data_IF_392864266022
#
_entry.id   IF_392864266022
#
_cell.length_a   1.000
_cell.length_b   1.000
_cell.length_c   1.000
_cell.angle_alpha   90.00
_cell.angle_beta   90.00
_cell.angle_gamma   90.00
#
_symmetry.space_group_name_H-M   'P 1'
#
loop_
_entity.id
_entity.type
_entity.pdbx_description
1 polymer ?
#
# COMPACT_ATOMS: atom_id res chain seq x y z
N UNK A 1 -14.23 -20.98 -11.16
CA UNK A 1 -15.42 -20.35 -11.39
C UNK A 1 -15.97 -20.50 -12.81
N UNK A 2 -17.29 -20.28 -13.47
CA UNK A 2 -17.49 -20.48 -14.78
C UNK A 2 -17.50 -18.75 -15.08
N UNK A 3 -17.48 -18.00 -16.17
CA UNK A 3 -17.48 -16.43 -16.68
C UNK A 3 -19.29 -16.89 -16.91
N UNK A 4 -20.04 -15.88 -16.47
CA UNK A 4 -21.44 -15.10 -16.62
C UNK A 4 -21.54 -15.30 -18.27
N UNK A 5 -22.59 -15.34 -18.78
CA UNK A 5 -22.77 -15.28 -19.89
C UNK A 5 -23.35 -13.52 -19.88
N UNK A 6 -22.78 -12.95 -21.10
CA UNK A 6 -23.21 -11.84 -21.45
C UNK A 6 -24.32 -11.37 -21.10
N UNK A 7 -25.44 -12.09 -21.82
CA UNK A 7 -27.18 -11.90 -21.68
C UNK A 7 -27.14 -11.58 -19.92
N UNK A 8 -26.65 -12.49 -19.20
CA UNK A 8 -26.47 -12.35 -17.84
C UNK A 8 -26.40 -10.87 -17.11
N UNK A 9 -24.88 -10.25 -17.68
CA UNK A 9 -24.36 -9.12 -17.16
C UNK A 9 -25.07 -8.34 -17.76
N UNK A 10 -25.74 -8.08 -18.61
CA UNK A 10 -26.64 -7.17 -19.78
C UNK A 10 -27.88 -6.79 -19.11
N UNK A 11 -28.19 -8.21 -18.41
CA UNK A 11 -29.70 -8.06 -17.36
C UNK A 11 -29.18 -7.38 -15.96
N UNK A 12 -27.96 -7.25 -15.41
CA UNK A 12 -27.39 -7.17 -14.51
C UNK A 12 -27.28 -5.47 -14.04
N UNK A 13 -26.46 -4.94 -15.39
CA UNK A 13 -25.58 -3.86 -15.35
C UNK A 13 -26.27 -2.79 -16.69
N UNK A 14 -27.10 -3.59 -17.82
CA UNK A 14 -26.89 -2.62 -18.75
C UNK A 14 -27.96 -1.59 -18.62
N UNK A 15 -28.51 -1.12 -17.59
CA UNK A 15 -29.29 0.36 -17.42
C UNK A 15 -28.22 1.52 -17.91
N UNK A 16 -28.56 1.60 -18.82
CA UNK A 16 -27.61 3.05 -19.79
C UNK A 16 -26.33 2.59 -20.62
N UNK A 17 -26.62 1.45 -20.68
CA UNK A 17 -24.95 1.45 -21.50
C UNK A 17 -25.89 0.40 -23.14
N UNK A 18 -24.89 0.20 -23.97
CA UNK A 18 -24.79 -0.27 -25.10
C UNK A 18 -24.99 -1.67 -25.55
N UNK A 19 -25.43 -2.45 -25.88
CA UNK A 19 -25.16 -4.15 -25.83
C UNK A 19 -23.30 -3.71 -26.36
N UNK A 20 -23.59 -3.23 -27.24
CA UNK A 20 -22.28 -3.36 -28.17
C UNK A 20 -20.51 -2.99 -26.90
N UNK A 21 -21.56 -1.96 -26.04
CA UNK A 21 -20.28 -1.88 -24.70
C UNK A 21 -20.30 -2.38 -24.27
N UNK A 22 -20.93 -3.14 -23.57
CA UNK A 22 -20.77 -4.49 -22.82
C UNK A 22 -20.15 -5.44 -23.48
N UNK A 23 -20.31 -6.11 -24.29
CA UNK A 23 -19.87 -6.99 -25.57
C UNK A 23 -18.25 -6.56 -24.91
N UNK A 24 -17.94 -5.49 -25.54
CA UNK A 24 -16.22 -4.78 -25.56
C UNK A 24 -15.92 -5.10 -24.17
N UNK A 25 -16.31 -4.91 -23.53
CA UNK A 25 -16.10 -4.65 -21.86
C UNK A 25 -15.96 -6.32 -21.35
N UNK A 26 -16.59 -6.86 -21.63
CA UNK A 26 -16.78 -8.11 -21.15
C UNK A 26 -15.55 -9.17 -22.16
N UNK A 27 -15.07 -8.68 -23.11
CA UNK A 27 -14.20 -9.53 -23.82
C UNK A 27 -12.83 -8.82 -23.77
N UNK A 28 -12.69 -8.32 -22.39
CA UNK A 28 -11.55 -7.86 -21.85
C UNK A 28 -11.16 -6.15 -22.05
N UNK A 29 -12.23 -5.23 -23.23
CA UNK A 29 -12.12 -4.26 -23.65
C UNK A 29 -12.00 -3.12 -22.34
N UNK A 30 -10.90 -2.15 -22.22
CA UNK A 30 -10.47 -1.20 -21.33
C UNK A 30 -11.84 -0.34 -21.55
N UNK A 31 -11.94 0.40 -20.34
CA UNK A 31 -12.99 1.44 -20.15
C UNK A 31 -12.39 2.82 -20.78
N UNK A 32 -12.96 3.56 -20.88
CA UNK A 32 -12.51 4.88 -21.52
C UNK A 32 -11.73 5.74 -20.56
N UNK A 33 -12.00 5.61 -18.93
CA UNK A 33 -11.81 5.64 -17.86
C UNK A 33 -10.32 5.38 -17.59
N UNK A 34 -10.21 3.92 -17.55
CA UNK A 34 -8.79 3.26 -17.89
C UNK A 34 -7.77 4.05 -18.58
N UNK A 35 -8.53 3.90 -19.76
CA UNK A 35 -7.85 4.44 -21.56
C UNK A 35 -7.46 5.97 -21.16
N UNK A 36 -7.75 6.61 -20.20
CA UNK A 36 -7.11 8.42 -20.40
C UNK A 36 -6.37 7.88 -18.55
N UNK A 37 -6.60 7.56 -18.01
CA UNK A 37 -5.92 7.01 -16.76
C UNK A 37 -4.66 7.06 -17.17
N UNK A 38 -4.20 6.15 -18.35
CA UNK A 38 -2.61 5.50 -18.71
C UNK A 38 -2.07 6.99 -19.17
N UNK A 39 -3.26 7.64 -20.32
CA UNK A 39 -3.03 8.54 -21.18
C UNK A 39 -2.74 9.96 -20.79
N UNK A 40 -2.52 9.98 -19.53
CA UNK A 40 -2.73 11.01 -18.96
C UNK A 40 -1.74 10.74 -17.77
N UNK A 41 -1.32 9.85 -17.32
CA UNK A 41 -0.12 9.35 -16.29
C UNK A 41 1.01 10.73 -16.92
N UNK A 42 1.30 11.16 -15.45
CA UNK A 42 2.83 11.83 -15.87
C UNK A 42 3.81 11.19 -15.69
N UNK A 43 3.98 10.31 -15.33
CA UNK A 43 5.10 9.39 -14.95
C UNK A 43 5.33 8.18 -15.83
N UNK A 44 6.08 8.01 -16.32
CA UNK A 44 6.34 6.36 -17.11
C UNK A 44 6.15 5.15 -16.26
N UNK A 45 5.22 3.95 -16.82
CA UNK A 45 5.93 2.93 -15.98
C UNK A 45 7.18 2.76 -15.44
N UNK A 46 8.11 2.73 -15.76
CA UNK A 46 9.59 2.83 -15.24
C UNK A 46 9.60 3.44 -14.44
N UNK A 47 9.27 4.64 -13.97
CA UNK A 47 9.82 5.69 -13.13
C UNK A 47 8.46 5.34 -11.64
N UNK A 48 6.82 5.00 -12.51
CA UNK A 48 6.27 4.70 -11.06
C UNK A 48 7.01 3.05 -10.90
N UNK A 49 7.55 1.90 -11.10
CA UNK A 49 8.02 1.23 -10.46
C UNK A 49 9.36 1.31 -9.69
N UNK A 50 10.34 2.39 -9.62
CA UNK A 50 11.30 2.97 -9.27
C UNK A 50 11.18 4.21 -8.18
N UNK A 51 9.67 4.35 -8.17
CA UNK A 51 8.99 5.26 -7.05
C UNK A 51 8.63 3.70 -5.95
N UNK A 52 7.87 2.98 -6.40
CA UNK A 52 6.90 1.81 -5.62
C UNK A 52 7.97 1.45 -4.69
N UNK A 53 9.67 1.03 -5.66
CA UNK A 53 10.50 -0.02 -5.00
C UNK A 53 11.16 1.29 -4.27
N UNK A 54 11.58 2.34 -3.90
CA UNK A 54 11.81 3.50 -3.50
C UNK A 54 11.12 3.59 -1.89
N UNK A 55 9.50 3.44 -2.41
CA UNK A 55 9.09 3.19 -0.90
C UNK A 55 8.91 2.11 -0.41
N UNK A 56 8.85 0.86 -0.82
CA UNK A 56 9.19 0.15 -0.33
C UNK A 56 10.34 -0.05 0.22
N UNK A 57 11.64 0.09 0.08
CA UNK A 57 12.80 0.21 0.61
C UNK A 57 12.61 1.14 1.87
N UNK A 58 12.38 2.10 1.73
CA UNK A 58 12.07 3.25 2.72
C UNK A 58 10.83 2.37 3.81
N UNK A 59 10.12 1.55 4.42
CA UNK A 59 9.00 0.95 4.42
C UNK A 59 9.88 -0.32 5.17
N UNK A 60 10.79 -0.70 4.59
CA UNK A 60 11.55 -1.76 5.09
C UNK A 60 12.17 -1.90 5.89
N UNK A 61 12.84 -0.31 5.97
CA UNK A 61 14.09 0.25 7.03
C UNK A 61 13.27 1.18 8.52
N UNK A 62 11.96 0.69 8.30
CA UNK A 62 10.75 0.86 9.65
C UNK A 62 10.62 2.95 9.37
N UNK A 63 10.58 3.15 7.70
CA UNK A 63 10.38 4.74 7.66
C UNK A 63 9.22 4.82 6.29
N UNK A 64 8.45 4.50 6.69
CA UNK A 64 6.70 4.87 6.01
C UNK A 64 7.32 6.42 5.20
N UNK A 65 7.19 6.71 4.05
CA UNK A 65 6.48 7.83 3.80
C UNK A 65 5.69 8.63 3.61
N UNK A 66 5.80 9.89 3.90
CA UNK A 66 4.28 10.50 4.54
C UNK A 66 3.87 10.99 2.52
N UNK A 67 2.91 11.10 2.13
CA UNK A 67 1.72 11.65 1.33
C UNK A 67 2.66 12.27 0.53
N UNK A 68 2.89 14.04 1.70
CA UNK A 68 3.89 14.99 0.77
C UNK A 68 4.53 14.44 0.47
N UNK A 69 5.86 13.32 1.38
CA UNK A 69 6.95 13.63 0.42
C UNK A 69 7.08 12.32 -0.87
N UNK A 70 6.16 11.30 -0.60
CA UNK A 70 5.58 10.99 -1.84
C UNK A 70 5.82 11.51 -2.91
N UNK A 71 4.40 12.95 -3.07
CA UNK A 71 4.68 13.90 -3.89
C UNK A 71 5.26 14.52 -4.52
N UNK A 72 6.59 14.94 -3.51
CA UNK A 72 7.81 15.69 -4.01
C UNK A 72 8.22 14.65 -4.70
N UNK A 73 8.47 13.28 -4.36
CA UNK A 73 9.40 12.75 -4.56
C UNK A 73 9.17 12.48 -6.16
N UNK A 74 7.62 12.13 -6.41
CA UNK A 74 7.21 11.94 -7.85
C UNK A 74 7.48 13.39 -8.65
N UNK A 75 7.18 14.39 -8.03
CA UNK A 75 7.63 15.31 -8.75
C UNK A 75 8.93 15.67 -9.26
N UNK A 76 10.36 15.74 -8.19
CA UNK A 76 11.43 15.81 -8.52
C UNK A 76 11.65 14.41 -9.91
N UNK A 77 11.24 13.49 -10.40
CA UNK A 77 11.32 12.23 -11.41
C UNK A 77 10.44 13.28 -12.34
N UNK A 78 9.62 13.85 -12.19
CA UNK A 78 8.81 14.14 -13.03
C UNK A 78 9.47 15.24 -13.70
N UNK A 79 9.84 16.63 -12.76
CA UNK A 79 10.65 17.71 -13.24
C UNK A 79 12.06 17.21 -14.04
N UNK A 80 12.82 16.28 -13.94
CA UNK A 80 13.98 15.88 -15.09
C UNK A 80 13.48 15.68 -16.55
N UNK A 81 12.04 15.42 -16.64
CA UNK A 81 11.65 15.40 -18.13
C UNK A 81 10.47 16.31 -18.48
N UNK A 82 10.20 16.77 -17.56
CA UNK A 82 8.96 18.18 -17.46
C UNK A 82 9.11 19.20 -16.73
N UNK A 83 10.19 20.30 -16.72
CA UNK A 83 10.28 20.83 -15.77
C UNK A 83 9.43 21.74 -15.46
N UNK A 84 8.05 22.15 -16.07
CA UNK A 84 6.96 22.85 -15.95
C UNK A 84 5.80 22.84 -15.31
N UNK A 85 5.94 21.29 -14.85
CA UNK A 85 4.98 20.64 -14.11
C UNK A 85 5.10 20.97 -12.70
N UNK A 86 4.40 22.06 -12.37
CA UNK A 86 4.36 22.20 -10.51
C UNK A 86 3.83 21.63 -9.39
N UNK A 87 2.86 21.05 -10.19
CA UNK A 87 2.32 20.01 -8.76
C UNK A 87 1.78 18.62 -9.51
N UNK A 88 1.19 17.57 -8.69
CA UNK A 88 0.62 16.68 -8.97
C UNK A 88 -0.95 16.55 -8.94
N UNK A 89 -1.27 16.00 -9.64
CA UNK A 89 -3.12 16.76 -9.33
C UNK A 89 -3.50 15.83 -8.24
N UNK A 90 -4.15 16.37 -7.56
CA UNK A 90 -5.03 16.45 -6.50
C UNK A 90 -5.40 15.00 -5.87
N UNK A 91 -5.91 13.86 -6.85
CA UNK A 91 -6.01 13.01 -6.50
C UNK A 91 -5.18 11.70 -7.00
N UNK A 92 -4.17 12.25 -7.32
CA UNK A 92 -2.76 11.45 -8.31
C UNK A 92 -2.52 10.52 -6.96
N UNK A 93 -2.20 10.87 -5.85
CA UNK A 93 -1.42 9.93 -5.07
C UNK A 93 -2.27 8.84 -4.36
N UNK A 94 -3.87 9.02 -4.27
CA UNK A 94 -4.76 8.01 -4.42
C UNK A 94 -4.97 6.86 -5.22
N UNK A 95 -4.83 7.38 -6.66
CA UNK A 95 -4.49 6.67 -7.95
C UNK A 95 -3.48 6.11 -7.97
N UNK A 96 -2.13 6.83 -7.81
CA UNK A 96 -1.36 6.24 -7.21
C UNK A 96 -1.43 4.62 -6.38
N UNK A 97 -1.66 5.01 -5.13
CA UNK A 97 -1.75 3.98 -3.90
C UNK A 97 -3.03 2.97 -4.39
N UNK A 98 -3.88 3.45 -5.24
CA UNK A 98 -5.07 2.68 -5.88
C UNK A 98 -4.52 1.70 -7.01
N UNK A 99 -3.33 1.44 -7.88
CA UNK A 99 -2.61 1.07 -8.61
C UNK A 99 -1.42 -0.06 -8.03
N UNK A 100 -1.32 0.55 -7.36
CA UNK A 100 -0.04 -0.28 -6.86
C UNK A 100 0.12 -0.66 -5.17
N UNK A 101 -1.52 -0.14 -4.26
CA UNK A 101 -1.59 -0.39 -3.16
C UNK A 101 -1.25 -1.99 -2.82
N UNK A 102 -1.83 -2.87 -3.21
CA UNK A 102 -1.94 -4.20 -3.19
C UNK A 102 -0.26 -4.85 -2.71
N UNK A 103 0.64 -4.23 -3.26
CA UNK A 103 2.11 -3.93 -2.85
C UNK A 103 2.41 -3.36 -1.55
N UNK A 104 1.97 -2.19 -1.83
CA UNK A 104 2.14 -1.02 -0.99
C UNK A 104 1.80 -1.30 0.57
N UNK A 105 0.70 -1.34 0.81
CA UNK A 105 -0.41 -1.83 2.11
C UNK A 105 0.31 -3.42 2.80
N UNK A 106 0.44 -4.08 2.17
CA UNK A 106 1.27 -5.23 2.57
C UNK A 106 2.20 -4.68 3.45
N UNK A 107 3.25 -4.48 3.16
CA UNK A 107 4.43 -4.32 3.07
C UNK A 107 4.51 -2.95 4.29
N UNK A 108 3.62 -1.98 4.39
CA UNK A 108 3.41 -1.08 5.38
C UNK A 108 3.07 -1.29 6.51
N UNK A 109 1.72 -2.24 6.40
CA UNK A 109 1.22 -2.99 7.45
C UNK A 109 2.38 -3.83 7.76
N UNK A 110 3.83 -4.75 7.51
CA UNK A 110 4.38 -5.46 8.29
C UNK A 110 4.89 -5.14 8.77
N UNK A 111 5.53 -3.65 8.12
CA UNK A 111 6.76 -2.97 8.86
C UNK A 111 6.33 -2.15 10.21
N UNK A 112 5.50 -1.84 9.97
CA UNK A 112 4.21 -1.57 11.50
C UNK A 112 4.67 -1.78 12.78
N UNK A 113 4.03 -3.25 11.93
CA UNK A 113 3.76 -4.81 12.89
C UNK A 113 4.59 -4.95 13.44
N UNK A 114 5.87 -5.02 13.16
CA UNK A 114 7.16 -5.52 13.04
C UNK A 114 7.61 -4.50 14.68
N UNK A 115 7.81 -3.18 14.08
CA UNK A 115 8.00 -2.23 15.21
C UNK A 115 7.25 -2.36 16.11
N UNK A 116 5.87 -2.50 16.21
CA UNK A 116 4.98 -2.41 17.19
C UNK A 116 5.28 -3.32 17.95
N UNK A 117 5.50 -4.90 17.63
CA UNK A 117 5.93 -6.01 18.35
C UNK A 117 7.74 -5.65 18.97
N UNK A 118 8.10 -5.17 17.98
CA UNK A 118 9.62 -4.99 19.12
C UNK A 118 9.25 -4.02 20.02
N UNK A 119 8.62 -2.84 20.33
CA UNK A 119 8.12 -2.34 21.13
C UNK A 119 7.25 -2.94 22.26
N UNK A 120 6.33 -3.71 22.24
CA UNK A 120 5.88 -4.11 23.07
C UNK A 120 6.45 -5.98 23.41
N UNK A 121 7.92 -6.17 23.38
CA UNK A 121 8.59 -7.29 23.92
C UNK A 121 9.43 -6.41 25.02
N UNK A 122 9.66 -5.43 25.02
CA UNK A 122 10.42 -5.06 26.54
C UNK A 122 9.11 -5.11 27.73
N UNK A 123 7.82 -5.06 27.71
CA UNK A 123 6.77 -5.20 28.12
C UNK A 123 6.95 -6.89 28.86
N UNK A 124 6.66 -7.68 27.93
CA UNK A 124 6.23 -8.69 28.24
C UNK A 124 7.87 -9.51 29.03
N UNK A 125 8.75 -9.24 29.11
CA UNK A 125 9.66 -10.19 29.54
C UNK A 125 10.31 -9.72 31.19
N UNK A 126 9.35 -8.50 31.54
CA UNK A 126 9.36 -8.01 33.05
C UNK A 126 8.35 -8.96 33.57
N UNK A 127 7.42 -9.43 33.31
CA UNK A 127 6.07 -10.69 33.86
C UNK A 127 6.54 -11.58 33.83
N UNK A 128 7.84 -12.23 33.85
CA UNK A 128 7.94 -14.04 33.79
C UNK A 128 9.16 -13.86 35.05
N UNK A 129 9.49 -12.94 35.54
CA UNK A 129 10.21 -13.23 37.64
C UNK A 129 9.06 -12.88 38.51
N UNK A 130 8.31 -13.47 38.48
CA UNK A 130 7.88 -13.92 39.86
C UNK A 130 9.25 -14.26 40.96
N UNK A 131 9.60 -13.73 42.07
CA UNK A 131 10.11 -14.39 42.98
C UNK A 131 9.51 -15.72 43.53
N UNK A 132 9.59 -17.54 43.18
CA UNK A 132 9.15 -18.52 43.85
C UNK A 132 9.34 -18.16 45.28
N UNK A 133 8.72 -18.18 46.35
CA UNK A 133 8.62 -17.71 47.57
C UNK A 133 9.49 -18.72 48.46
N UNK A 134 10.46 -19.64 47.69
CA UNK A 134 11.24 -20.16 48.45
C UNK A 134 13.11 -19.96 48.97
N UNK A 135 12.69 -18.60 48.47
CA UNK A 135 14.18 -17.98 49.09
C UNK A 135 14.33 -17.15 50.06
N UNK A 136 13.18 -17.73 50.85
CA UNK A 136 13.04 -16.48 52.68
C UNK A 136 13.72 -17.33 53.65
N UNK A 137 14.73 -18.47 53.61
CA UNK A 137 14.86 -19.03 54.76
C UNK A 137 15.94 -19.96 54.95
N UNK A 138 17.20 -19.38 54.63
CA UNK A 138 18.40 -19.42 55.22
C UNK A 138 18.93 -17.98 55.43
N UNK A 139 19.13 -17.18 56.63
CA UNK A 139 19.79 -15.93 57.19
C UNK A 139 19.64 -16.03 58.49
N UNK A 140 19.57 -17.23 58.99
CA UNK A 140 19.84 -17.25 60.86
C UNK A 140 20.14 -18.27 61.17
N UNK A 141 21.41 -18.45 61.58
CA UNK A 141 22.35 -19.17 62.63
C UNK A 141 23.88 -19.18 62.43
N UNK A 142 24.37 -18.12 62.24
CA UNK A 142 26.12 -18.11 63.11
C UNK A 142 26.21 -17.09 63.59
N UNK A 143 26.50 -17.47 65.02
CA UNK A 143 27.02 -16.70 65.93
C UNK A 143 27.99 -17.91 66.94
#
# INVERSE_FOLDING_TARGET
MPKPSIHAVTQKHGKGHLYSTITRLYNGGTTQHDSNAQKKAHLTELQEELLCEFIMSMADRGFPLTHELMENYALEMIHISKPQVTQLGKCWLDRFLTRHGDHITMKWGAALDTILCQCCQPYHHHRLVHPTAEDCHRVQNQT
#
